data_IF_030779018529
#
_entry.id   IF_030779018529
#
_cell.length_a   1.000
_cell.length_b   1.000
_cell.length_c   1.000
_cell.angle_alpha   90.00
_cell.angle_beta   90.00
_cell.angle_gamma   90.00
#
_symmetry.space_group_name_H-M   'P 1'
#
loop_
_entity.id
_entity.type
_entity.pdbx_description
1 polymer ?
#
# COMPACT_ATOMS: atom_id res chain seq x y z
N UNK A 1 6.01 -15.04 4.47
CA UNK A 1 4.05 -14.08 4.22
C UNK A 1 3.83 -15.20 2.87
N UNK A 2 2.96 -14.83 3.09
CA UNK A 2 2.25 -15.96 2.50
C UNK A 2 1.22 -15.03 1.27
N UNK A 3 1.53 -15.88 0.03
CA UNK A 3 0.93 -15.17 -1.02
C UNK A 3 -0.25 -14.52 -1.05
N UNK A 4 -1.53 -15.28 -0.05
CA UNK A 4 -3.11 -14.70 0.24
C UNK A 4 -2.75 -13.01 0.69
N UNK A 5 -1.63 -13.29 1.05
CA UNK A 5 -1.49 -11.79 2.22
C UNK A 5 -1.16 -10.57 1.65
N UNK A 6 0.07 -10.92 0.52
CA UNK A 6 0.37 -10.10 -0.42
C UNK A 6 -0.53 -9.68 -1.26
N UNK A 7 -1.46 -10.55 -2.11
CA UNK A 7 -2.41 -10.16 -2.75
C UNK A 7 -3.26 -9.13 -2.27
N UNK A 8 -3.65 -9.41 -0.70
CA UNK A 8 -4.98 -8.65 0.04
C UNK A 8 -4.24 -7.24 0.04
N UNK A 9 -3.07 -7.19 0.56
CA UNK A 9 -2.41 -6.01 0.77
C UNK A 9 -2.40 -4.95 -0.42
N UNK A 10 -2.07 -5.44 -1.46
CA UNK A 10 -2.21 -4.91 -2.77
C UNK A 10 -3.29 -4.36 -3.05
N UNK A 11 -4.46 -5.15 -3.16
CA UNK A 11 -5.77 -4.89 -3.62
C UNK A 11 -6.74 -3.82 -2.48
N UNK A 12 -6.19 -4.24 -0.88
CA UNK A 12 -7.03 -3.13 -0.04
C UNK A 12 -6.35 -1.87 -0.46
N UNK A 13 -4.75 -1.55 -0.94
CA UNK A 13 -4.49 0.08 -1.15
C UNK A 13 -5.05 0.39 -2.42
N UNK A 14 -5.49 -0.71 -3.25
CA UNK A 14 -6.47 -0.40 -4.50
C UNK A 14 -7.62 0.29 -4.33
N UNK A 15 -8.34 -0.26 -3.29
CA UNK A 15 -9.84 0.37 -3.19
C UNK A 15 -9.72 1.26 -2.30
N UNK A 16 -8.70 1.73 -1.38
CA UNK A 16 -8.54 2.90 -0.30
C UNK A 16 -8.07 4.05 -1.62
N UNK A 17 -7.70 3.79 -2.18
CA UNK A 17 -7.05 5.05 -3.33
C UNK A 17 -8.44 5.74 -4.11
N UNK A 18 -9.32 3.96 -4.77
CA UNK A 18 -10.20 4.58 -5.35
C UNK A 18 -11.71 4.83 -4.23
N UNK A 19 -11.64 4.72 -3.21
CA UNK A 19 -12.36 5.90 -2.41
C UNK A 19 -11.75 6.94 -1.69
N UNK A 20 -10.66 7.56 -2.43
CA UNK A 20 -10.05 9.03 -1.89
C UNK A 20 -9.74 8.81 -0.33
N UNK A 21 -9.55 7.26 0.28
CA UNK A 21 -9.10 7.38 1.43
C UNK A 21 -7.63 7.97 1.24
N UNK A 22 -7.32 8.60 2.68
CA UNK A 22 -5.42 8.99 2.65
C UNK A 22 -4.94 7.85 2.86
N UNK A 23 -3.17 8.17 2.14
CA UNK A 23 -2.23 6.72 2.24
C UNK A 23 -2.29 6.41 3.36
N UNK A 24 -2.60 7.52 4.87
CA UNK A 24 -2.51 7.16 6.14
C UNK A 24 -3.41 6.19 6.83
N UNK A 25 -4.35 5.48 5.94
CA UNK A 25 -5.35 4.71 6.25
C UNK A 25 -4.42 3.20 6.16
N UNK A 26 -3.41 3.05 5.60
CA UNK A 26 -2.73 2.06 5.23
C UNK A 26 -2.74 1.27 6.59
N UNK A 27 -3.07 0.13 7.00
CA UNK A 27 -3.78 -1.00 8.09
C UNK A 27 -2.00 -1.03 8.84
N UNK A 28 -1.03 -1.33 7.86
CA UNK A 28 0.52 -2.16 8.28
C UNK A 28 1.74 -1.14 8.63
N UNK A 29 2.14 -0.78 9.40
CA UNK A 29 3.41 -0.37 9.83
C UNK A 29 5.05 -0.49 8.77
N UNK A 30 4.91 0.50 8.14
CA UNK A 30 6.02 0.60 7.64
C UNK A 30 7.56 0.11 7.94
N UNK A 31 7.58 0.86 9.56
CA UNK A 31 8.75 0.98 10.12
C UNK A 31 8.82 -0.64 11.16
N UNK A 32 8.02 -1.62 10.99
CA UNK A 32 7.70 -1.93 11.93
C UNK A 32 9.28 -3.42 11.89
N UNK A 33 8.99 -4.03 12.98
CA UNK A 33 10.28 -4.98 13.64
C UNK A 33 10.03 -5.73 12.34
N UNK A 34 9.11 -6.91 12.25
CA UNK A 34 9.01 -8.13 11.30
C UNK A 34 9.38 -7.19 9.90
N UNK A 35 10.18 -8.03 9.03
CA UNK A 35 10.29 -8.03 7.75
C UNK A 35 8.95 -8.22 6.89
N UNK A 36 8.31 -8.88 7.37
CA UNK A 36 6.68 -9.71 6.87
C UNK A 36 5.81 -8.08 6.82
N UNK A 37 5.72 -7.53 7.47
CA UNK A 37 4.78 -6.26 8.09
C UNK A 37 5.36 -5.51 7.35
N UNK A 38 6.44 -4.99 7.36
CA UNK A 38 6.68 -3.90 6.21
C UNK A 38 6.48 -4.09 4.97
N UNK A 39 6.94 -5.22 4.48
CA UNK A 39 6.90 -5.96 2.70
C UNK A 39 4.84 -6.02 2.67
N UNK A 40 3.92 -6.00 3.63
CA UNK A 40 2.63 -5.99 3.86
C UNK A 40 2.28 -4.32 3.33
N UNK A 41 3.15 -3.65 3.93
CA UNK A 41 3.11 -2.11 4.34
C UNK A 41 3.11 -1.60 2.53
N UNK A 42 4.11 -1.99 2.02
CA UNK A 42 5.00 -1.77 0.93
C UNK A 42 3.86 -2.25 -0.31
N UNK A 43 3.61 -3.08 0.03
CA UNK A 43 2.48 -3.92 -0.92
C UNK A 43 1.18 -3.02 -0.97
N UNK A 44 0.60 -2.33 0.02
CA UNK A 44 -1.01 -2.04 0.42
C UNK A 44 -0.25 -0.65 -0.37
N UNK A 45 1.14 0.20 0.06
CA UNK A 45 1.07 1.36 -0.44
C UNK A 45 1.58 1.40 -2.34
N UNK A 46 2.29 0.55 -2.64
CA UNK A 46 2.36 0.21 -4.03
C UNK A 46 0.94 -0.30 -4.82
N UNK A 47 -0.04 -0.71 -4.29
CA UNK A 47 -1.80 -0.88 -4.84
C UNK A 47 -2.05 0.58 -4.90
N UNK A 48 -2.27 1.09 -3.56
CA UNK A 48 -2.84 2.68 -3.72
C UNK A 48 -1.71 3.62 -4.73
N UNK A 49 -0.57 3.80 -4.93
CA UNK A 49 -0.37 5.22 -5.33
C UNK A 49 -0.01 4.26 -6.94
N UNK A 50 -0.51 2.95 -7.35
CA UNK A 50 -1.38 2.38 -9.34
C UNK A 50 -2.82 3.01 -9.30
N UNK A 51 -3.46 3.83 -8.44
CA UNK A 51 -4.70 4.21 -8.66
C UNK A 51 -4.93 5.72 -8.33
N UNK A 52 -3.82 6.32 -8.02
CA UNK A 52 -3.59 7.32 -7.42
C UNK A 52 -1.93 8.25 -7.94
N UNK A 53 -1.56 7.91 -9.48
CA UNK A 53 -0.18 8.38 -9.02
C UNK A 53 -0.13 9.42 -8.83
N UNK A 54 0.37 10.11 -8.10
CA UNK A 54 1.36 11.34 -7.59
C UNK A 54 1.73 11.42 -8.73
N UNK A 55 0.81 12.97 -9.18
CA UNK A 55 1.55 13.60 -10.51
C UNK A 55 2.96 14.53 -10.31
N UNK A 56 4.02 13.83 -9.92
CA UNK A 56 5.31 14.65 -9.68
C UNK A 56 5.76 14.74 -10.59
N UNK A 57 5.56 16.16 -11.14
CA UNK A 57 6.27 16.41 -12.43
C UNK A 57 7.46 16.94 -11.60
N UNK A 58 8.63 15.79 -12.28
CA UNK A 58 9.97 16.23 -11.88
C UNK A 58 10.39 16.86 -13.04
N UNK A 59 10.15 17.77 -13.84
CA UNK A 59 10.31 18.90 -15.24
C UNK A 59 11.32 19.79 -14.69
#
# INVERSE_FOLDING_TARGET
MNQADAVRAVTAGRVAARNNEPATACPHDPNAKTPQERALARLWLRGYDRENPLNIDYS
#
